data_IF_864958545917
#
_entry.id   IF_864958545917
#
_cell.length_a   1.000
_cell.length_b   1.000
_cell.length_c   1.000
_cell.angle_alpha   90.00
_cell.angle_beta   90.00
_cell.angle_gamma   90.00
#
_symmetry.space_group_name_H-M   'P 1'
#
loop_
_entity.id
_entity.type
_entity.pdbx_description
1 polymer ?
#
# COMPACT_ATOMS: atom_id res chain seq x y z
N UNK A 1 -35.66 -12.92 -4.02
CA UNK A 1 -33.90 -12.28 -2.97
C UNK A 1 -34.35 -10.95 -3.26
N UNK A 2 -35.00 -10.26 -2.37
CA UNK A 2 -35.06 -8.54 -2.25
C UNK A 2 -33.81 -8.15 -1.99
N UNK A 3 -32.71 -7.88 -2.64
CA UNK A 3 -31.50 -7.27 -2.28
C UNK A 3 -31.98 -5.68 -1.87
N UNK A 4 -33.05 -5.62 -1.98
CA UNK A 4 -33.49 -4.09 -1.87
C UNK A 4 -33.94 -3.77 -0.34
N UNK A 5 -33.59 -4.50 0.49
CA UNK A 5 -34.73 -4.55 1.79
C UNK A 5 -33.60 -3.49 3.19
N UNK A 6 -32.50 -3.57 2.78
CA UNK A 6 -32.17 -2.64 4.04
C UNK A 6 -30.76 -1.40 3.20
N UNK A 7 -30.65 -0.35 3.26
CA UNK A 7 -29.73 0.57 3.12
C UNK A 7 -27.60 0.09 3.32
N UNK A 8 -28.37 -0.25 4.64
CA UNK A 8 -26.75 -0.98 5.42
C UNK A 8 -26.45 -2.00 4.41
N UNK A 9 -27.20 -3.39 3.68
CA UNK A 9 -26.80 -4.53 2.94
C UNK A 9 -25.96 -3.91 1.78
N UNK A 10 -26.91 -2.69 0.96
CA UNK A 10 -26.40 -2.61 -0.11
C UNK A 10 -25.23 -1.55 -0.10
N UNK A 11 -25.06 -0.89 0.66
CA UNK A 11 -23.88 -0.07 1.37
C UNK A 11 -23.29 -0.58 1.27
N UNK A 12 -23.08 -1.85 2.17
CA UNK A 12 -21.93 -2.97 2.38
C UNK A 12 -21.43 -3.61 1.27
N UNK A 13 -22.45 -3.92 0.07
CA UNK A 13 -21.68 -4.54 -0.67
C UNK A 13 -21.23 -3.75 -1.82
N UNK A 14 -21.80 -2.77 -2.11
CA UNK A 14 -21.20 -1.17 -3.03
C UNK A 14 -20.07 -0.89 -2.47
N UNK A 15 -19.40 -0.37 -1.52
CA UNK A 15 -18.66 0.23 -1.16
C UNK A 15 -17.37 -0.94 -0.93
N UNK A 16 -17.61 -2.26 -0.15
CA UNK A 16 -16.81 -3.65 -0.12
C UNK A 16 -16.35 -3.14 -1.00
N UNK A 17 -17.04 -3.67 -2.39
CA UNK A 17 -16.65 -4.11 -4.04
C UNK A 17 -15.61 -2.94 -4.49
N UNK A 18 -15.85 -1.57 -4.36
CA UNK A 18 -15.21 -0.04 -4.93
C UNK A 18 -14.04 -0.37 -4.20
N UNK A 19 -13.74 -0.83 -2.84
CA UNK A 19 -12.41 -0.61 -2.36
C UNK A 19 -12.03 -2.15 -2.51
N UNK A 20 -11.89 -3.01 -2.88
CA UNK A 20 -11.69 -4.13 -3.07
C UNK A 20 -10.89 -3.99 -4.50
N UNK A 21 -11.86 -3.72 -5.55
CA UNK A 21 -11.42 -2.71 -6.94
C UNK A 21 -9.85 -2.11 -6.37
N UNK A 22 -9.99 -0.87 -5.50
CA UNK A 22 -8.74 0.21 -4.96
C UNK A 22 -7.60 -0.69 -4.76
N UNK A 23 -7.94 -1.47 -3.97
CA UNK A 23 -6.96 -2.43 -3.17
C UNK A 23 -6.23 -3.14 -4.09
N UNK A 24 -7.13 -4.00 -4.62
CA UNK A 24 -6.59 -4.73 -5.99
C UNK A 24 -5.33 -4.25 -7.12
N UNK A 25 -5.73 -2.46 -7.26
CA UNK A 25 -5.15 -1.87 -8.04
C UNK A 25 -3.91 -1.06 -7.48
N UNK A 26 -3.90 -0.87 -5.80
CA UNK A 26 -2.59 -0.65 -5.63
C UNK A 26 -2.10 -2.15 -4.88
N UNK A 27 -2.15 -2.85 -4.88
CA UNK A 27 -1.78 -4.21 -4.75
C UNK A 27 -0.81 -4.61 -6.17
N UNK A 28 -0.88 -4.39 -7.30
CA UNK A 28 -1.22 -4.18 -8.72
C UNK A 28 0.15 -3.66 -9.12
N UNK A 29 0.15 -1.89 -9.01
CA UNK A 29 0.64 -0.92 -8.47
C UNK A 29 2.41 -1.26 -8.16
N UNK A 30 1.58 -1.36 -6.55
CA UNK A 30 2.88 -1.93 -5.52
C UNK A 30 3.82 -3.31 -6.38
N UNK A 31 3.36 -4.59 -7.09
CA UNK A 31 3.73 -5.58 -7.92
C UNK A 31 4.44 -5.24 -8.56
N UNK A 32 3.82 -4.33 -9.99
CA UNK A 32 4.84 -3.46 -10.71
C UNK A 32 5.94 -2.68 -10.80
N UNK A 33 5.66 -1.81 -9.54
CA UNK A 33 7.22 -1.04 -8.70
C UNK A 33 8.44 -2.18 -8.47
N UNK A 34 7.82 -3.14 -7.74
CA UNK A 34 8.97 -4.26 -7.32
C UNK A 34 9.09 -4.78 -8.70
N UNK A 35 8.57 -5.28 -9.69
CA UNK A 35 9.00 -5.90 -10.71
C UNK A 35 9.95 -4.92 -11.43
N UNK A 36 9.83 -4.08 -11.84
CA UNK A 36 10.47 -3.03 -12.76
C UNK A 36 11.45 -2.44 -12.43
N UNK A 37 11.60 -2.45 -11.18
CA UNK A 37 13.15 -2.01 -10.70
C UNK A 37 14.04 -3.08 -9.94
N UNK A 38 13.91 -4.35 -10.10
CA UNK A 38 14.08 -5.70 -10.02
C UNK A 38 14.95 -6.04 -8.14
N UNK A 39 13.90 -4.88 -7.70
CA UNK A 39 13.82 -5.19 -5.92
C UNK A 39 13.30 -6.29 -6.03
N UNK A 40 14.27 -7.12 -4.70
CA UNK A 40 13.83 -8.45 -4.07
C UNK A 40 12.41 -8.50 -3.27
N UNK A 41 11.42 -9.30 -3.39
CA UNK A 41 10.58 -9.84 -2.41
C UNK A 41 11.57 -9.32 -1.16
N UNK A 42 10.86 -8.46 -0.31
CA UNK A 42 10.79 -8.62 0.98
C UNK A 42 9.97 -9.15 2.27
N UNK A 43 10.16 -9.59 3.94
CA UNK A 43 9.02 -9.93 4.32
C UNK A 43 7.92 -8.86 4.33
N UNK A 44 7.92 -7.82 4.53
CA UNK A 44 6.97 -6.65 4.15
C UNK A 44 5.70 -7.17 3.23
N UNK A 45 6.66 -7.14 1.48
CA UNK A 45 5.56 -7.73 0.72
C UNK A 45 5.18 -9.42 0.44
N UNK A 46 5.65 -9.83 1.38
CA UNK A 46 5.04 -11.31 1.46
C UNK A 46 3.76 -11.11 2.57
N UNK A 47 4.20 -10.11 3.69
CA UNK A 47 3.05 -9.74 4.29
C UNK A 47 1.92 -9.34 3.89
N UNK A 48 2.08 -7.98 3.55
CA UNK A 48 0.93 -7.61 2.46
C UNK A 48 0.15 -8.15 1.21
N UNK A 49 0.82 -9.24 0.97
CA UNK A 49 0.23 -10.17 -0.05
C UNK A 49 -0.79 -11.01 0.74
N UNK A 50 -0.11 -11.89 1.95
CA UNK A 50 -1.21 -12.50 3.01
C UNK A 50 -1.94 -11.85 3.10
N UNK A 51 -2.12 -10.94 3.39
CA UNK A 51 -2.79 -9.80 4.18
C UNK A 51 -3.75 -9.89 3.04
N UNK A 52 -3.41 -9.77 1.38
CA UNK A 52 -4.55 -9.45 0.40
C UNK A 52 -5.26 -10.27 0.36
N UNK A 53 -4.85 -12.02 0.56
CA UNK A 53 -5.49 -12.69 0.04
C UNK A 53 -6.74 -13.17 1.20
N UNK A 54 -6.06 -12.80 2.33
CA UNK A 54 -7.05 -12.92 3.78
C UNK A 54 -8.34 -12.32 3.85
N UNK A 55 -7.67 -11.08 3.13
CA UNK A 55 -9.17 -9.93 3.16
C UNK A 55 -9.61 -10.52 2.06
N UNK A 56 -9.73 -10.97 0.69
CA UNK A 56 -10.10 -11.51 -0.41
C UNK A 56 -10.96 -12.87 0.04
N UNK A 57 -10.78 -13.57 1.16
CA UNK A 57 -11.60 -14.70 1.95
C UNK A 57 -12.72 -13.67 2.35
N UNK A 58 -12.49 -12.62 3.51
CA UNK A 58 -13.47 -11.71 3.75
C UNK A 58 -14.10 -10.95 3.76
N UNK A 59 -13.82 -10.60 1.79
CA UNK A 59 -14.66 -9.71 1.65
C UNK A 59 -15.55 -11.19 0.82
N UNK A 60 -15.50 -12.23 0.45
CA UNK A 60 -16.17 -13.12 -0.09
C UNK A 60 -17.07 -13.55 1.09
N UNK A 61 -16.77 -14.13 2.20
CA UNK A 61 -17.72 -14.12 3.65
C UNK A 61 -18.41 -13.26 3.61
N UNK A 62 -18.34 -12.10 4.10
CA UNK A 62 -19.29 -10.81 4.14
C UNK A 62 -20.30 -10.79 2.91
N UNK A 63 -19.90 -11.19 1.50
CA UNK A 63 -20.77 -11.16 0.64
C UNK A 63 -21.56 -11.76 0.49
N UNK A 64 -21.07 -13.15 1.50
CA UNK A 64 -22.15 -14.60 1.48
C UNK A 64 -23.18 -14.24 2.56
N UNK A 65 -22.59 -13.60 3.80
CA UNK A 65 -23.49 -13.04 4.64
C UNK A 65 -24.50 -11.96 4.60
N UNK A 66 -23.86 -11.02 3.75
CA UNK A 66 -25.24 -10.07 3.64
C UNK A 66 -26.57 -11.06 2.52
N UNK A 67 -25.91 -11.89 1.62
CA UNK A 67 -26.92 -12.60 0.03
C UNK A 67 -27.49 -13.40 0.59
N UNK A 68 -27.22 -14.46 1.66
CA UNK A 68 -27.55 -15.40 2.09
C UNK A 68 -28.05 -15.65 3.44
N UNK A 69 -27.68 -15.22 4.35
CA UNK A 69 -28.12 -15.00 5.68
C UNK A 69 -28.76 -14.09 6.55
N UNK A 70 -29.31 -13.06 4.97
CA UNK A 70 -29.85 -11.68 5.58
C UNK A 70 -29.00 -11.02 6.95
N UNK A 71 -27.78 -10.73 7.14
CA UNK A 71 -26.73 -10.04 7.59
C UNK A 71 -27.31 -8.48 6.58
N UNK A 72 -27.33 -7.34 7.88
CA UNK A 72 -28.10 -6.14 7.42
C UNK A 72 -29.19 -5.91 7.37
N UNK A 73 -29.85 -6.92 7.26
CA UNK A 73 -31.36 -6.69 7.28
C UNK A 73 -31.67 -6.92 9.13
N UNK A 74 -33.07 -6.43 9.47
CA UNK A 74 -33.84 -6.58 10.72
C UNK A 74 -33.71 -7.63 11.18
N UNK A 75 -34.12 -8.01 12.41
CA UNK A 75 -34.10 -9.57 13.00
C UNK A 75 -35.78 -9.88 13.01
N UNK A 76 -36.83 -8.66 12.70
CA UNK A 76 -38.02 -8.85 11.93
C UNK A 76 -38.03 -9.64 10.69
N UNK A 77 -37.31 -9.90 9.46
CA UNK A 77 -36.94 -10.64 8.62
C UNK A 77 -36.15 -11.28 8.46
N UNK A 78 -35.86 -11.92 9.18
CA UNK A 78 -34.14 -12.76 9.50
C UNK A 78 -34.90 -13.96 9.84
N UNK A 79 -35.07 -15.45 9.26
CA UNK A 79 -35.45 -16.91 9.40
C UNK A 79 -34.73 -17.22 10.70
N UNK A 80 -34.81 -18.27 11.80
CA UNK A 80 -34.10 -18.79 12.85
C UNK A 80 -33.05 -19.20 12.12
N UNK A 81 -32.75 -19.72 10.64
CA UNK A 81 -31.78 -20.81 10.33
C UNK A 81 -30.92 -19.91 9.57
N UNK A 82 -31.23 -18.49 8.78
CA UNK A 82 -30.40 -17.45 8.86
C UNK A 82 -29.94 -16.69 10.36
N UNK A 83 -30.33 -16.35 11.63
CA UNK A 83 -29.67 -16.32 12.64
C UNK A 83 -28.63 -17.08 13.08
N UNK A 84 -28.58 -18.32 13.13
CA UNK A 84 -27.62 -19.26 13.21
C UNK A 84 -26.82 -18.97 12.30
N UNK A 85 -26.81 -19.02 11.09
CA UNK A 85 -25.69 -18.67 10.19
C UNK A 85 -25.17 -17.75 10.27
N UNK A 86 -25.77 -16.01 10.16
CA UNK A 86 -25.37 -15.57 10.96
C UNK A 86 -24.26 -15.11 12.25
N UNK A 87 -24.39 -15.62 13.31
CA UNK A 87 -23.63 -16.08 14.20
C UNK A 87 -22.52 -16.84 14.22
N UNK A 88 -22.58 -18.35 13.10
CA UNK A 88 -21.33 -18.96 12.76
C UNK A 88 -20.62 -17.74 12.32
N UNK A 89 -21.04 -16.90 11.37
CA UNK A 89 -20.36 -16.34 10.28
C UNK A 89 -19.63 -14.89 11.48
N UNK A 90 -19.61 -14.49 11.84
CA UNK A 90 -19.37 -13.47 12.74
C UNK A 90 -18.38 -14.17 13.51
N UNK A 91 -18.16 -15.28 13.99
CA UNK A 91 -17.09 -16.44 14.29
C UNK A 91 -16.04 -15.94 12.83
N UNK A 92 -16.01 -16.71 12.05
CA UNK A 92 -15.08 -16.43 10.46
C UNK A 92 -14.24 -15.20 10.28
N UNK A 93 -15.13 -13.92 10.76
CA UNK A 93 -15.58 -12.88 10.05
C UNK A 93 -14.04 -11.91 10.94
N UNK A 94 -14.73 -12.29 12.34
CA UNK A 94 -13.60 -12.13 13.62
C UNK A 94 -11.98 -12.81 13.74
N UNK A 95 -11.84 -14.13 13.09
CA UNK A 95 -10.74 -14.47 13.05
C UNK A 95 -10.33 -14.01 12.12
N UNK A 96 -10.82 -14.29 10.67
CA UNK A 96 -10.39 -13.36 9.60
C UNK A 96 -9.93 -11.79 9.41
N UNK A 97 -10.66 -11.37 10.48
CA UNK A 97 -10.39 -9.98 10.68
C UNK A 97 -9.32 -10.08 11.37
N UNK A 98 -9.17 -10.65 12.89
CA UNK A 98 -7.29 -10.60 13.22
C UNK A 98 -6.19 -11.39 12.32
N UNK A 99 -6.39 -12.08 12.03
CA UNK A 99 -5.39 -12.39 11.03
C UNK A 99 -5.43 -11.53 9.90
N UNK A 100 -5.71 -10.64 9.20
CA UNK A 100 -5.89 -9.41 8.20
C UNK A 100 -4.76 -8.35 9.05
N UNK A 101 -5.73 -7.91 10.61
CA UNK A 101 -4.71 -6.95 11.00
C UNK A 101 -3.84 -7.32 11.65
N UNK A 102 -3.05 -8.18 12.03
CA UNK A 102 -2.04 -8.79 12.62
C UNK A 102 -0.86 -9.09 11.06
N UNK A 103 -1.28 -9.09 9.80
CA UNK A 103 -0.38 -9.19 8.57
C UNK A 103 -0.28 -7.98 8.24
N UNK A 104 -1.29 -6.98 8.08
CA UNK A 104 -0.97 -5.48 7.82
C UNK A 104 -0.08 -4.71 8.92
N UNK A 105 -0.40 -5.19 10.38
CA UNK A 105 0.43 -4.58 11.16
C UNK A 105 1.85 -4.94 10.94
N UNK A 106 2.42 -6.06 10.88
CA UNK A 106 3.47 -6.73 10.59
C UNK A 106 4.69 -6.08 9.55
N UNK A 107 3.78 -6.08 8.06
CA UNK A 107 3.96 -5.48 7.01
C UNK A 107 4.44 -3.96 7.48
N UNK A 108 3.28 -3.12 7.77
CA UNK A 108 3.96 -1.59 8.19
C UNK A 108 5.03 -1.80 9.12
N UNK A 109 5.30 -2.32 10.10
CA UNK A 109 6.04 -2.61 11.19
C UNK A 109 7.85 -3.10 10.81
N UNK A 110 7.78 -4.20 9.66
CA UNK A 110 9.09 -4.50 8.85
C UNK A 110 9.01 -2.98 8.01
N UNK A 111 8.58 -2.41 7.90
CA UNK A 111 8.87 -1.55 6.69
C UNK A 111 9.64 -0.22 7.15
N UNK A 112 8.90 0.27 8.92
CA UNK A 112 9.43 0.76 9.52
C UNK A 112 10.45 0.87 10.04
N UNK A 113 10.76 -0.58 10.46
CA UNK A 113 11.97 -1.33 11.50
C UNK A 113 13.15 -1.08 9.84
N UNK A 114 13.29 -1.33 8.80
CA UNK A 114 13.49 -1.59 7.61
C UNK A 114 14.07 0.31 7.48
N UNK A 115 13.16 1.11 7.59
CA UNK A 115 13.25 2.71 7.32
C UNK A 115 14.71 3.14 8.51
N UNK A 116 13.92 2.93 9.85
CA UNK A 116 14.28 3.38 10.86
C UNK A 116 15.42 2.71 11.97
N UNK A 117 15.64 1.38 12.12
CA UNK A 117 16.67 0.69 12.54
C UNK A 117 18.00 1.26 13.08
N UNK A 118 17.94 2.91 13.05
CA UNK A 118 19.57 3.45 12.62
C UNK A 118 19.74 3.28 14.26
N UNK A 119 19.07 4.10 14.98
CA UNK A 119 19.14 3.88 16.33
C UNK A 119 18.78 2.66 16.81
N UNK A 120 20.05 2.12 18.24
CA UNK A 120 19.24 1.17 19.12
C UNK A 120 18.09 0.79 19.82
N UNK A 121 17.65 2.42 19.98
CA UNK A 121 15.95 2.22 20.87
C UNK A 121 15.04 2.30 19.84
N UNK A 122 15.59 3.12 17.96
CA UNK A 122 14.20 2.99 17.46
C UNK A 122 13.72 0.95 17.08
N UNK A 123 15.11 0.24 16.74
CA UNK A 123 15.71 -0.74 16.16
C UNK A 123 14.72 -1.84 18.18
N UNK A 124 14.81 -1.43 19.08
CA UNK A 124 14.46 -2.35 20.06
C UNK A 124 12.82 -2.31 20.07
N UNK A 125 12.54 -0.50 20.06
CA UNK A 125 10.75 -0.44 19.46
C UNK A 125 10.24 -1.32 18.76
N UNK A 126 10.68 -1.72 17.78
CA UNK A 126 10.35 -1.76 16.21
C UNK A 126 9.93 -3.07 16.14
N UNK A 127 11.28 -3.94 17.20
CA UNK A 127 11.03 -5.64 17.50
C UNK A 127 9.85 -5.53 18.73
N UNK A 128 9.89 -5.13 19.80
CA UNK A 128 9.22 -4.87 20.61
C UNK A 128 7.52 -4.95 20.08
N UNK A 129 6.94 -3.91 19.26
CA UNK A 129 5.75 -4.01 18.53
C UNK A 129 5.33 -4.99 17.71
N UNK A 130 6.57 -5.87 16.94
CA UNK A 130 6.08 -6.68 15.82
C UNK A 130 5.67 -8.01 16.92
N UNK A 131 6.59 -8.19 17.95
CA UNK A 131 6.23 -9.58 19.23
C UNK A 131 4.84 -9.01 19.95
N UNK A 132 4.47 -7.91 20.00
CA UNK A 132 3.50 -7.59 21.01
C UNK A 132 2.13 -7.51 19.67
N UNK A 133 2.51 -7.22 18.22
CA UNK A 133 1.33 -7.36 17.39
C UNK A 133 1.40 -9.23 16.95
N UNK A 134 2.04 -10.06 17.18
CA UNK A 134 1.81 -11.04 16.75
C UNK A 134 1.15 -11.76 17.90
N UNK A 135 1.67 -11.52 19.57
CA UNK A 135 0.88 -12.00 20.67
C UNK A 135 -0.69 -11.70 20.35
N UNK A 136 -0.82 -10.52 20.40
CA UNK A 136 -2.26 -9.31 19.75
C UNK A 136 -3.20 -10.91 19.08
N UNK A 137 -2.93 -10.91 17.96
CA UNK A 137 -3.25 -11.74 16.69
C UNK A 137 -3.24 -13.09 17.61
N UNK A 138 -2.65 -13.65 18.26
CA UNK A 138 -2.42 -15.13 18.42
C UNK A 138 -3.73 -15.15 19.41
N UNK A 139 -3.85 -14.28 20.67
CA UNK A 139 -4.54 -13.64 21.84
C UNK A 139 -6.10 -13.74 20.95
N UNK A 140 -6.30 -12.86 19.50
CA UNK A 140 -7.59 -12.87 19.38
C UNK A 140 -8.30 -13.74 18.55
N UNK A 141 -6.89 -14.69 18.06
CA UNK A 141 -7.47 -16.17 17.48
C UNK A 141 -8.55 -16.85 18.54
N UNK A 142 -7.53 -17.06 19.35
CA UNK A 142 -7.34 -18.22 20.23
C UNK A 142 -8.96 -17.38 21.38
N UNK A 143 -9.26 -16.38 21.37
CA UNK A 143 -10.60 -15.63 22.04
C UNK A 143 -11.53 -16.13 21.37
N UNK A 144 -11.65 -15.93 19.63
CA UNK A 144 -12.75 -16.14 19.03
C UNK A 144 -12.95 -17.45 18.74
N UNK A 145 -11.88 -18.37 19.29
CA UNK A 145 -12.32 -20.04 18.95
C UNK A 145 -12.38 -20.61 20.46
N UNK A 146 -12.27 -20.08 21.45
CA UNK A 146 -12.26 -20.55 22.91
C UNK A 146 -13.39 -19.76 23.94
N UNK A 147 -13.53 -18.55 23.45
CA UNK A 147 -14.73 -18.22 24.21
C UNK A 147 -16.28 -18.76 24.58
N UNK A 148 -16.73 -19.66 23.57
CA UNK A 148 -17.45 -20.48 24.62
C UNK A 148 -16.77 -21.80 24.64
N UNK A 149 -17.24 -23.02 25.66
CA UNK A 149 -17.52 -24.14 25.67
C UNK A 149 -18.22 -24.88 25.89
N UNK A 150 -18.78 -25.83 24.99
CA UNK A 150 -18.14 -26.39 24.06
C UNK A 150 -18.19 -25.42 22.66
N UNK A 151 -17.27 -25.15 21.80
CA UNK A 151 -17.34 -24.44 20.66
C UNK A 151 -18.89 -23.97 20.12
N UNK A 152 -19.89 -24.94 19.95
CA UNK A 152 -20.42 -24.84 18.74
C UNK A 152 -21.89 -24.01 20.40
N UNK A 153 -22.08 -23.86 21.16
CA UNK A 153 -22.49 -23.07 21.92
C UNK A 153 -22.24 -21.64 21.85
N UNK A 154 -21.71 -21.70 20.87
CA UNK A 154 -21.29 -19.99 20.45
C UNK A 154 -22.43 -19.30 19.53
N UNK A 155 -22.86 -20.16 18.82
CA UNK A 155 -23.96 -20.26 17.84
C UNK A 155 -25.27 -21.08 17.91
N UNK A 156 -24.95 -21.89 19.14
CA UNK A 156 -26.58 -22.56 19.26
C UNK A 156 -26.86 -22.27 20.81
N UNK A 157 -27.77 -21.46 21.28
CA UNK A 157 -28.22 -21.15 22.39
C UNK A 157 -28.85 -22.72 23.71
N UNK A 158 -29.38 -23.54 22.83
CA UNK A 158 -29.18 -24.64 23.39
C UNK A 158 -28.95 -26.09 24.00
N UNK A 159 -27.30 -25.82 23.42
CA UNK A 159 -26.41 -26.83 24.24
C UNK A 159 -26.46 -26.87 25.29
N UNK A 160 -26.90 -28.13 25.78
CA UNK A 160 -26.36 -28.59 27.24
C UNK A 160 -25.34 -28.53 27.61
N UNK A 161 -25.29 -27.71 29.21
CA UNK A 161 -23.87 -27.45 29.51
C UNK A 161 -22.92 -26.50 28.71
N UNK A 162 -24.08 -25.72 27.95
CA UNK A 162 -22.72 -24.69 27.27
C UNK A 162 -22.29 -23.63 28.01
N UNK A 163 -21.25 -22.88 28.44
CA UNK A 163 -20.94 -21.97 28.83
C UNK A 163 -20.25 -21.17 27.94
N UNK A 164 -20.51 -19.97 27.71
CA UNK A 164 -20.30 -18.77 27.04
C UNK A 164 -19.44 -17.95 28.07
N UNK A 165 -18.44 -16.96 27.47
CA UNK A 165 -17.58 -15.64 28.44
C UNK A 165 -18.70 -14.95 27.78
N UNK A 166 -18.54 -13.60 28.53
CA UNK A 166 -19.01 -12.09 27.47
C UNK A 166 -18.32 -11.98 26.16
N UNK A 167 -18.81 -12.32 25.14
CA UNK A 167 -18.15 -12.21 23.80
C UNK A 167 -18.12 -10.46 23.91
N UNK A 168 -19.07 -9.79 23.95
CA UNK A 168 -18.99 -8.31 23.60
C UNK A 168 -17.48 -7.88 23.83
N UNK A 169 -17.67 -8.30 25.91
CA UNK A 169 -16.74 -7.83 26.22
C UNK A 169 -15.29 -7.72 26.02
N UNK A 170 -15.31 -9.32 25.33
CA UNK A 170 -13.98 -9.97 25.34
C UNK A 170 -12.95 -8.83 23.80
N UNK A 171 -14.12 -9.10 22.95
CA UNK A 171 -13.86 -8.37 21.43
C UNK A 171 -13.71 -6.90 21.54
N UNK A 172 -14.78 -5.78 22.65
CA UNK A 172 -14.20 -4.38 22.72
C UNK A 172 -12.98 -4.75 23.01
N UNK A 173 -12.52 -5.40 24.28
CA UNK A 173 -11.34 -5.15 25.06
C UNK A 173 -10.04 -5.60 23.95
N UNK A 174 -10.14 -6.91 23.36
CA UNK A 174 -9.35 -6.79 22.16
C UNK A 174 -8.91 -6.02 21.34
N UNK A 175 -10.46 -4.94 20.44
CA UNK A 175 -9.85 -4.15 19.89
C UNK A 175 -9.62 -2.62 20.49
N UNK A 176 -9.77 -2.15 21.58
CA UNK A 176 -9.24 -1.61 22.45
C UNK A 176 -7.61 -1.52 22.27
N UNK A 177 -6.81 -3.18 22.76
CA UNK A 177 -5.91 -3.70 22.45
C UNK A 177 -5.24 -3.41 21.18
N UNK A 178 -5.60 -3.39 20.44
CA UNK A 178 -5.36 -3.47 19.05
C UNK A 178 -5.23 -1.96 18.69
N UNK A 179 -6.06 -0.93 18.78
CA UNK A 179 -6.40 -0.06 18.66
C UNK A 179 -5.08 1.17 19.24
N UNK A 180 -4.41 0.60 20.86
CA UNK A 180 -3.17 1.21 21.41
C UNK A 180 -2.38 0.51 20.47
N UNK A 181 -1.73 -0.83 19.89
CA UNK A 181 -1.07 -0.93 19.27
C UNK A 181 -0.66 -0.24 17.79
N UNK A 182 -2.03 -0.05 17.25
CA UNK A 182 -2.03 1.17 16.09
C UNK A 182 -1.35 1.95 16.45
N UNK A 183 -1.81 2.88 17.38
CA UNK A 183 -1.55 4.08 17.57
C UNK A 183 0.09 4.18 18.32
N UNK A 184 0.75 3.09 18.89
CA UNK A 184 1.94 3.01 19.12
C UNK A 184 2.63 2.94 17.44
N UNK A 185 2.31 2.36 16.92
CA UNK A 185 3.24 2.12 15.31
C UNK A 185 3.11 3.20 14.69
N UNK A 186 1.91 4.14 14.94
CA UNK A 186 2.16 5.31 14.44
C UNK A 186 2.46 6.67 15.38
N UNK A 187 3.26 6.14 16.41
CA UNK A 187 4.61 7.59 17.20
C UNK A 187 5.42 6.74 17.01
N UNK A 188 5.86 5.71 16.23
CA UNK A 188 7.51 5.22 16.04
C UNK A 188 8.04 6.49 15.66
N UNK A 189 7.17 7.00 14.17
CA UNK A 189 8.40 7.65 12.75
C UNK A 189 8.27 8.81 13.52
N UNK A 190 7.76 9.40 14.55
CA UNK A 190 7.59 10.80 15.13
C UNK A 190 9.29 11.38 15.33
N UNK A 191 9.92 10.45 16.32
CA UNK A 191 11.23 10.87 16.89
C UNK A 191 12.02 11.19 15.47
N UNK A 192 12.28 10.20 14.94
CA UNK A 192 13.56 9.89 14.16
C UNK A 192 13.25 11.00 12.96
N UNK A 193 12.09 11.28 12.27
CA UNK A 193 10.92 12.36 11.54
C UNK A 193 11.28 13.87 11.78
N UNK A 194 11.92 13.98 13.40
CA UNK A 194 11.77 15.22 13.77
C UNK A 194 13.25 15.06 14.22
N UNK A 195 14.44 14.05 14.63
CA UNK A 195 15.44 14.22 14.82
C UNK A 195 16.47 14.03 13.90
N UNK A 196 15.91 13.55 12.75
CA UNK A 196 17.00 12.86 11.62
C UNK A 196 17.25 14.32 10.52
N UNK A 197 17.89 14.23 9.50
CA UNK A 197 17.47 15.32 8.39
C UNK A 197 17.55 14.54 7.60
N UNK A 198 16.09 14.30 7.29
CA UNK A 198 15.76 13.01 6.23
C UNK A 198 15.52 13.80 4.70
N UNK A 199 15.51 13.13 3.79
CA UNK A 199 15.55 13.85 2.42
C UNK A 199 14.17 14.21 2.28
N UNK A 200 13.36 15.61 1.87
CA UNK A 200 11.84 15.25 1.50
C UNK A 200 11.11 14.31 0.73
N UNK A 201 12.65 13.43 -0.05
CA UNK A 201 11.13 12.14 -0.52
C UNK A 201 11.16 11.06 0.62
N UNK A 202 12.04 10.83 1.29
CA UNK A 202 11.80 10.10 3.01
C UNK A 202 10.83 10.64 3.90
N UNK A 203 10.68 11.66 3.98
CA UNK A 203 9.71 12.68 4.66
C UNK A 203 8.32 12.41 4.09
N UNK A 204 8.08 12.53 2.79
CA UNK A 204 6.95 12.35 1.56
C UNK A 204 6.35 11.18 2.12
N UNK A 205 7.21 9.91 1.74
CA UNK A 205 6.79 8.75 2.08
C UNK A 205 6.03 8.44 3.49
N UNK A 206 6.49 8.73 4.63
CA UNK A 206 6.63 8.58 5.95
C UNK A 206 5.30 9.45 6.18
N UNK A 207 5.20 10.78 5.99
CA UNK A 207 4.02 11.17 5.57
C UNK A 207 2.60 10.65 5.20
N UNK A 208 2.43 10.39 4.12
CA UNK A 208 1.77 9.02 3.25
C UNK A 208 1.47 7.85 4.10
N UNK A 209 2.10 7.55 4.77
CA UNK A 209 1.45 6.10 6.00
C UNK A 209 1.38 6.75 6.51
N UNK A 210 1.62 7.64 7.49
CA UNK A 210 1.17 8.13 8.76
C UNK A 210 -0.23 8.79 8.45
N UNK A 211 -0.59 9.57 7.63
CA UNK A 211 -1.85 9.88 7.52
C UNK A 211 -2.89 8.55 6.74
N UNK A 212 -2.61 7.44 5.99
CA UNK A 212 -2.87 6.57 5.74
C UNK A 212 -3.33 5.59 7.00
N UNK A 213 -2.38 5.24 7.80
CA UNK A 213 -2.63 5.02 9.07
C UNK A 213 -3.43 5.65 9.91
N UNK A 214 -3.55 6.32 10.29
CA UNK A 214 -4.64 7.51 10.82
C UNK A 214 -6.15 6.99 10.71
N UNK A 215 -5.98 6.74 9.09
CA UNK A 215 -7.99 6.69 8.43
C UNK A 215 -8.17 4.94 9.03
N UNK A 216 -7.12 4.19 9.33
CA UNK A 216 -7.65 2.76 9.64
C UNK A 216 -7.67 2.59 11.38
N UNK A 217 -6.86 3.46 12.07
CA UNK A 217 -7.14 3.60 13.55
C UNK A 217 -8.90 4.57 13.76
N UNK A 218 -9.20 6.00 12.76
CA UNK A 218 -10.54 5.98 12.79
C UNK A 218 -11.25 4.82 12.82
N UNK A 219 -11.19 4.24 11.69
CA UNK A 219 -12.10 2.81 11.67
C UNK A 219 -12.39 2.07 12.56
N UNK A 220 -10.89 1.48 13.30
CA UNK A 220 -11.07 0.58 14.37
C UNK A 220 -11.44 1.53 15.70
N UNK A 221 -11.65 2.46 15.49
CA UNK A 221 -11.99 3.28 17.14
C UNK A 221 -13.64 3.56 16.48
N UNK A 222 -14.48 3.94 15.30
CA UNK A 222 -15.90 3.54 15.00
C UNK A 222 -16.18 2.22 14.92
N UNK A 223 -15.18 1.13 14.74
CA UNK A 223 -15.86 -0.66 14.73
C UNK A 223 -15.95 -0.75 16.47
N UNK A 224 -15.14 0.00 16.91
CA UNK A 224 -15.49 -0.18 18.85
C UNK A 224 -16.42 0.05 19.43
N UNK A 225 -17.08 1.58 18.91
CA UNK A 225 -18.02 2.45 19.26
C UNK A 225 -19.30 1.07 18.82
N UNK A 226 -19.00 0.94 17.57
CA UNK A 226 -20.34 -0.12 16.79
C UNK A 226 -20.25 -1.38 17.56
N UNK A 227 -19.31 -2.07 17.78
CA UNK A 227 -19.42 -3.33 18.68
C UNK A 227 -19.88 -3.11 20.28
N UNK A 228 -19.53 -1.64 20.98
CA UNK A 228 -19.96 -1.77 22.29
C UNK A 228 -21.76 -1.17 22.11
N UNK A 229 -22.56 -0.88 21.05
CA UNK A 229 -23.55 -0.42 20.37
C UNK A 229 -24.76 -1.81 20.38
N UNK A 230 -24.17 -2.77 19.82
CA UNK A 230 -24.63 -4.10 19.24
C UNK A 230 -25.96 -4.81 20.14
N UNK A 231 -27.04 -4.36 20.33
CA UNK A 231 -28.17 -4.91 20.88
C UNK A 231 -28.76 -6.14 20.62
N UNK A 232 -29.04 -6.94 21.36
CA UNK A 232 -29.40 -8.30 20.97
C UNK A 232 -30.79 -8.28 20.59
N UNK A 233 -31.53 -6.90 20.04
CA UNK A 233 -32.95 -6.65 19.69
C UNK A 233 -33.01 -6.48 17.86
N UNK A 234 -31.49 -6.29 17.52
CA UNK A 234 -31.52 -6.22 16.10
C UNK A 234 -30.20 -6.47 15.84
N UNK A 235 -29.83 -7.76 16.45
CA UNK A 235 -28.14 -8.15 16.26
C UNK A 235 -27.69 -8.62 14.54
N UNK A 236 -28.67 -8.53 13.84
CA UNK A 236 -28.12 -9.16 12.34
C UNK A 236 -27.94 -7.63 11.61
N UNK A 237 -28.58 -6.59 12.08
CA UNK A 237 -28.56 -5.56 11.22
C UNK A 237 -27.34 -5.30 11.80
N UNK A 238 -26.80 -4.73 13.03
CA UNK A 238 -25.45 -4.22 13.58
C UNK A 238 -24.70 -5.13 13.17
N UNK A 239 -24.55 -6.29 13.35
CA UNK A 239 -23.52 -7.27 12.26
C UNK A 239 -23.18 -6.53 11.48
N UNK A 240 -24.32 -6.04 9.65
CA UNK A 240 -23.90 -6.07 8.94
C UNK A 240 -23.09 -4.46 8.90
N UNK A 241 -23.15 -3.68 9.73
CA UNK A 241 -22.61 -1.89 9.97
C UNK A 241 -21.21 -2.50 10.54
N UNK A 242 -21.01 -3.38 11.33
CA UNK A 242 -19.79 -4.31 11.81
C UNK A 242 -18.73 -5.14 10.80
N UNK A 243 -19.51 -5.79 10.11
CA UNK A 243 -19.02 -6.03 8.84
C UNK A 243 -18.26 -5.12 7.53
N UNK A 244 -19.57 -4.07 7.78
CA UNK A 244 -19.24 -3.02 6.62
C UNK A 244 -17.69 -2.22 7.05
N UNK A 245 -17.57 -2.13 8.67
CA UNK A 245 -16.29 -1.37 8.93
C UNK A 245 -15.01 -2.46 9.34
N UNK A 246 -15.29 -3.48 8.99
CA UNK A 246 -14.05 -4.47 9.28
C UNK A 246 -13.55 -4.82 7.27
N UNK A 247 -14.64 -4.91 6.43
CA UNK A 247 -14.00 -4.99 5.21
C UNK A 247 -13.34 -3.67 4.57
N UNK A 248 -14.24 -2.62 5.16
CA UNK A 248 -13.24 -1.31 4.77
C UNK A 248 -11.82 -1.38 5.81
N UNK A 249 -11.34 -1.34 6.58
CA UNK A 249 -10.58 -1.22 7.61
C UNK A 249 -9.46 -2.24 7.07
N UNK A 250 -9.68 -3.40 7.18
CA UNK A 250 -9.03 -4.54 5.88
C UNK A 250 -8.65 -3.71 4.82
N UNK A 251 -9.27 -3.74 3.74
CA UNK A 251 -9.09 -2.78 2.29
C UNK A 251 -7.91 -1.68 2.12
N UNK A 252 -8.48 -0.59 3.26
CA UNK A 252 -7.95 0.54 3.90
C UNK A 252 -6.23 0.34 4.17
N UNK A 253 -6.48 -0.82 5.11
CA UNK A 253 -4.63 -1.34 5.60
C UNK A 253 -3.92 -1.57 4.29
N UNK A 254 -4.50 -2.35 3.72
CA UNK A 254 -3.75 -2.90 2.32
C UNK A 254 -3.23 -1.90 1.54
N UNK A 255 -4.10 -0.92 1.35
CA UNK A 255 -3.82 0.09 0.73
C UNK A 255 -2.74 1.33 1.31
N UNK A 256 -2.90 1.22 2.53
CA UNK A 256 -1.94 1.53 3.30
C UNK A 256 -0.49 1.17 3.31
N UNK A 257 0.05 0.09 3.56
CA UNK A 257 1.35 -0.84 3.11
C UNK A 257 1.20 -0.72 1.79
N UNK A 258 0.55 -0.40 0.74
CA UNK A 258 1.21 -0.42 -0.78
C UNK A 258 1.58 1.63 -0.98
N UNK A 259 0.83 2.43 0.35
CA UNK A 259 1.32 3.54 -0.14
C UNK A 259 2.85 4.54 -0.23
N UNK A 260 3.75 4.08 -0.09
CA UNK A 260 5.24 3.80 -0.52
C UNK A 260 5.72 3.64 -1.93
N UNK A 261 4.80 2.97 -2.44
CA UNK A 261 4.69 2.11 -4.21
C UNK A 261 4.20 3.26 -4.83
N UNK A 262 3.06 3.67 -3.87
CA UNK A 262 2.98 5.00 -5.16
C UNK A 262 3.07 6.42 -4.95
N UNK A 263 3.69 6.86 -4.48
CA UNK A 263 4.87 8.03 -4.14
C UNK A 263 6.17 7.93 -5.02
N UNK A 264 6.83 6.30 -5.09
CA UNK A 264 7.63 5.68 -6.27
C UNK A 264 6.76 5.86 -8.05
N UNK A 265 5.81 5.25 -7.70
CA UNK A 265 4.97 5.00 -9.24
C UNK A 265 4.84 6.71 -9.74
N UNK A 266 4.58 7.88 -8.92
CA UNK A 266 3.68 8.88 -9.48
C UNK A 266 5.26 9.40 -9.62
N UNK A 267 6.67 9.33 -9.17
CA UNK A 267 7.81 10.11 -9.35
C UNK A 267 8.09 9.19 -11.05
N UNK A 268 8.05 8.40 -10.80
CA UNK A 268 8.21 7.25 -12.26
C UNK A 268 7.46 7.96 -13.34
N UNK A 269 6.26 8.33 -13.26
CA UNK A 269 5.67 8.70 -14.38
C UNK A 269 6.02 10.51 -14.65
N UNK A 270 6.31 10.98 -13.53
CA UNK A 270 6.73 12.36 -13.97
C UNK A 270 7.77 12.27 -14.82
N UNK A 271 8.85 11.77 -14.12
CA UNK A 271 10.27 11.50 -14.83
C UNK A 271 10.04 11.35 -16.83
N UNK A 272 9.37 10.34 -16.76
CA UNK A 272 9.55 9.60 -17.96
C UNK A 272 8.53 10.73 -18.41
N UNK A 273 7.62 11.55 -18.34
CA UNK A 273 7.19 12.91 -18.84
C UNK A 273 8.21 13.89 -18.92
N UNK A 274 8.82 14.26 -18.02
CA UNK A 274 10.05 15.59 -18.40
C UNK A 274 10.87 15.27 -18.98
N UNK A 275 10.99 13.73 -19.35
CA UNK A 275 12.47 13.35 -20.48
C UNK A 275 12.35 13.22 -21.61
N UNK A 276 10.55 12.93 -21.95
CA UNK A 276 9.63 13.39 -23.37
C UNK A 276 9.95 14.34 -23.46
N UNK A 277 9.64 15.33 -23.18
CA UNK A 277 9.75 16.66 -23.26
C UNK A 277 11.12 16.93 -23.59
N UNK A 278 12.14 16.85 -22.85
CA UNK A 278 13.22 17.41 -23.31
C UNK A 278 13.81 16.84 -24.22
N UNK A 279 13.73 15.26 -24.55
CA UNK A 279 14.17 14.55 -26.01
C UNK A 279 13.08 16.01 -27.65
N UNK A 280 11.95 16.09 -27.08
CA UNK A 280 11.21 16.42 -28.13
C UNK A 280 11.22 17.75 -28.22
N UNK A 281 11.46 19.05 -27.24
CA UNK A 281 12.98 20.01 -26.77
C UNK A 281 14.24 20.03 -27.72
N UNK A 282 14.93 18.60 -27.49
CA UNK A 282 16.35 19.24 -28.61
C UNK A 282 16.30 17.99 -29.80
N UNK A 283 15.24 17.63 -30.68
CA UNK A 283 14.83 17.14 -31.49
C UNK A 283 14.16 18.90 -32.40
N UNK A 284 13.34 19.41 -31.76
CA UNK A 284 12.92 20.33 -32.18
C UNK A 284 13.86 21.49 -32.06
N UNK A 285 15.12 21.52 -31.33
CA UNK A 285 16.30 22.29 -31.68
C UNK A 285 17.38 22.01 -32.41
N UNK A 286 17.73 20.78 -32.41
CA UNK A 286 18.47 19.90 -33.93
C UNK A 286 17.72 20.42 -35.09
N UNK A 287 16.58 20.18 -35.64
CA UNK A 287 15.81 20.67 -36.46
C UNK A 287 15.62 22.13 -36.79
N UNK A 288 15.59 22.85 -36.01
CA UNK A 288 15.53 24.60 -36.12
C UNK A 288 16.53 24.72 -36.16
N UNK A 289 17.97 24.16 -35.93
CA UNK A 289 19.08 24.93 -36.22
C UNK A 289 20.08 24.24 -37.59
N UNK A 290 19.62 23.04 -37.99
CA UNK A 290 19.63 22.64 -39.28
C UNK A 290 19.11 23.49 -40.31
N UNK A 291 17.69 24.03 -40.34
CA UNK A 291 16.94 25.18 -41.17
C UNK A 291 17.79 26.09 -40.99
N UNK A 292 17.97 26.61 -39.65
CA UNK A 292 18.54 27.81 -40.09
C UNK A 292 20.09 27.66 -40.29
N UNK A 293 20.77 26.55 -40.84
CA UNK A 293 22.20 26.52 -41.21
C UNK A 293 21.65 26.75 -42.72
N UNK A 294 20.98 25.90 -43.40
CA UNK A 294 20.55 25.88 -44.62
C UNK A 294 20.22 27.18 -45.30
N UNK A 295 19.42 27.99 -44.66
CA UNK A 295 18.86 29.07 -44.89
C UNK A 295 20.11 30.00 -45.05
N UNK A 296 21.23 30.27 -44.14
CA UNK A 296 22.16 30.89 -44.04
C UNK A 296 23.13 30.71 -44.98
N UNK A 297 23.58 29.34 -45.47
CA UNK A 297 23.99 28.64 -46.79
C UNK A 297 23.68 29.33 -47.82
N UNK A 298 22.55 28.99 -48.00
CA UNK A 298 21.35 29.80 -49.03
C UNK A 298 21.42 31.14 -49.47
N UNK A 299 21.88 32.05 -48.18
CA UNK A 299 22.02 33.10 -48.39
C UNK A 299 23.16 33.66 -48.65
N UNK A 300 24.02 33.13 -48.51
CA UNK A 300 25.79 33.18 -48.45
C UNK A 300 26.30 32.96 -49.87
N UNK A 301 25.05 32.23 -50.32
CA UNK A 301 25.48 31.45 -52.28
C UNK A 301 24.97 32.42 -53.20
N UNK A 302 24.20 33.10 -52.07
CA UNK A 302 23.20 34.18 -53.60
C UNK A 302 24.08 35.71 -53.08
N UNK A 303 24.79 36.26 -52.00
CA UNK A 303 24.86 37.24 -51.83
C UNK A 303 26.62 37.82 -51.71
N UNK A 304 27.17 36.59 -52.24
CA UNK A 304 28.89 36.02 -52.15
C UNK A 304 28.99 37.10 -53.55
N UNK A 305 30.28 38.26 -53.19
CA UNK A 305 30.62 38.99 -54.20
C UNK A 305 31.46 37.97 -55.27
N UNK A 306 31.12 37.83 -56.38
CA UNK A 306 31.85 37.20 -57.50
C UNK A 306 33.29 37.69 -57.98
N UNK A 307 33.75 37.03 -57.39
CA UNK A 307 35.61 36.79 -57.63
C UNK A 307 35.87 36.23 -59.07
N UNK A 308 36.15 37.50 -60.07
CA UNK A 308 36.34 37.36 -61.14
C UNK A 308 38.15 35.79 -61.52
N UNK A 309 37.71 35.67 -62.01
CA UNK A 309 38.94 34.70 -62.61
C UNK A 309 39.89 35.56 -62.94
N UNK A 310 41.57 35.24 -62.65
CA UNK A 310 42.38 35.23 -63.22
C UNK A 310 43.77 34.33 -62.88
N UNK A 311 43.73 33.90 -63.60
CA UNK A 311 45.19 32.98 -64.05
C UNK A 311 46.21 33.54 -63.68
N UNK A 312 47.26 32.92 -63.01
CA UNK A 312 48.53 32.53 -63.39
C UNK A 312 49.37 31.47 -62.54
N UNK A 313 49.90 30.70 -63.21
CA UNK A 313 51.24 29.93 -63.75
C UNK A 313 52.31 30.57 -62.71
N UNK A 314 52.90 28.86 -62.21
CA UNK A 314 54.52 29.12 -61.86
C UNK A 314 54.84 28.89 -60.59
N UNK A 315 55.62 28.04 -60.27
CA UNK A 315 56.93 27.10 -60.65
C UNK A 315 57.53 26.56 -59.33
N UNK A 316 57.55 25.07 -59.76
CA UNK A 316 58.67 24.49 -59.34
C UNK A 316 59.32 24.53 -57.30
N UNK A 317 59.53 23.45 -57.08
CA UNK A 317 59.47 22.20 -55.80
C UNK A 317 61.55 22.84 -55.53
N UNK A 318 61.92 21.84 -54.84
CA UNK A 318 61.96 20.94 -54.36
C UNK A 318 62.71 20.46 -52.83
N UNK A 319 62.70 19.70 -52.40
CA UNK A 319 63.63 19.26 -51.33
C UNK A 319 63.69 19.62 -49.99
N UNK A 320 64.11 18.58 -49.28
CA UNK A 320 64.95 18.30 -47.92
C UNK A 320 63.60 17.88 -46.84
N UNK A 321 63.85 16.77 -46.34
CA UNK A 321 64.32 15.58 -45.61
C UNK A 321 64.86 15.92 -44.15
N UNK A 322 64.99 14.89 -43.69
CA UNK A 322 65.37 14.52 -42.44
C UNK A 322 64.54 15.17 -41.12
N UNK A 323 63.97 13.76 -40.69
CA UNK A 323 64.57 12.98 -39.52
C UNK A 323 64.69 13.41 -38.34
N UNK A 324 64.32 12.36 -37.60
CA UNK A 324 64.68 11.91 -36.28
C UNK A 324 64.86 12.39 -34.95
N UNK A 325 64.26 12.46 -34.30
CA UNK A 325 64.55 11.08 -33.26
C UNK A 325 63.44 10.94 -31.64
N UNK A 326 63.03 9.70 -31.29
CA UNK A 326 63.67 9.14 -30.49
C UNK A 326 63.15 10.08 -28.57
N UNK A 327 62.72 9.22 -28.27
CA UNK A 327 63.18 8.72 -26.89
C UNK A 327 62.09 8.92 -25.42
N UNK A 328 61.40 8.23 -25.02
CA UNK A 328 61.46 7.32 -23.96
C UNK A 328 61.59 7.68 -22.30
N UNK A 329 61.04 7.07 -21.81
CA UNK A 329 60.53 6.59 -20.58
C UNK A 329 60.08 7.03 -19.23
N UNK A 330 59.07 5.86 -19.07
CA UNK A 330 59.50 4.70 -17.95
C UNK A 330 58.97 5.94 -16.57
N UNK A 331 58.64 4.98 -15.88
CA UNK A 331 58.76 4.82 -14.61
C UNK A 331 57.62 4.89 -13.36
N UNK A 332 57.02 4.75 -13.05
CA UNK A 332 56.45 4.06 -11.47
C UNK A 332 56.15 4.55 -10.46
N UNK A 333 55.38 4.17 -9.84
CA UNK A 333 54.92 3.95 -8.32
C UNK A 333 54.36 5.33 -7.52
N UNK A 334 53.19 5.00 -6.62
CA UNK A 334 53.26 4.64 -5.91
C UNK A 334 51.53 4.19 -5.78
#
# INVERSE_FOLDING_TARGET
MSLAASTVALATIVCTYIFTFLALLSLAIHGYMRLSNFIRFSLEDFSTSLAAIITLGLVGQITWAVVDEGQGQHVSEVTQSQFELTAKSLLVSEALWALVNTFIRLSALILLHRVFSVTAVNRFQSVFLISLSILHGIAALLTAILICRPVHASWDPNVRGGICGNQTAAYVGLEACGLLIDIAILALPFRPVLTMQMSTRQKLNVLLLLSAGVVVVVITGLRIAALHRVNSSDFSYDQGYLGLLSTLGALLGIISCCAPSFAQFFRHLQFKSSTSQHVVLRLLRSSFRSGLRETIDQMYYRTGPRRSVMAQSRNEGPTGDNSAEKQDSDDNEE
#
